data_IF_458501945808
#
_entry.id   IF_458501945808
#
_cell.length_a   1.000
_cell.length_b   1.000
_cell.length_c   1.000
_cell.angle_alpha   90.00
_cell.angle_beta   90.00
_cell.angle_gamma   90.00
#
_symmetry.space_group_name_H-M   'P 1'
#
loop_
_entity.id
_entity.type
_entity.pdbx_description
1 polymer ?
#
# COMPACT_ATOMS: atom_id res chain seq x y z
N UNK A 1 12.73 -1.28 -18.18
CA UNK A 1 13.77 -1.19 -18.60
C UNK A 1 13.64 0.45 -18.56
N UNK A 2 12.80 0.67 -19.52
CA UNK A 2 12.49 2.49 -19.39
C UNK A 2 12.57 3.44 -18.53
N UNK A 3 11.72 3.08 -16.98
CA UNK A 3 11.95 3.20 -15.87
C UNK A 3 13.16 3.66 -15.44
N UNK A 4 14.51 2.72 -15.46
CA UNK A 4 15.71 2.65 -14.89
C UNK A 4 16.14 4.11 -15.85
N UNK A 5 16.07 3.71 -17.69
CA UNK A 5 16.40 4.83 -18.07
C UNK A 5 15.85 6.74 -18.03
N UNK A 6 15.17 6.77 -17.33
CA UNK A 6 14.53 7.85 -16.92
C UNK A 6 14.96 8.42 -15.06
N UNK A 7 15.81 7.33 -15.07
CA UNK A 7 16.86 7.31 -13.94
C UNK A 7 15.69 7.03 -12.70
N UNK A 8 14.53 6.64 -12.62
CA UNK A 8 13.79 5.89 -11.72
C UNK A 8 14.80 4.46 -10.99
N UNK A 9 15.16 4.15 -9.89
CA UNK A 9 15.00 2.76 -9.15
C UNK A 9 13.73 2.19 -9.01
N UNK A 10 14.43 0.75 -9.95
CA UNK A 10 13.66 -0.29 -10.04
C UNK A 10 13.93 -1.40 -8.90
N UNK A 11 12.84 -1.81 -8.26
CA UNK A 11 13.20 -2.80 -7.01
C UNK A 11 11.64 -3.89 -6.98
N UNK A 12 12.11 -4.95 -6.21
CA UNK A 12 10.67 -5.76 -6.17
C UNK A 12 10.05 -5.08 -4.87
N UNK A 13 8.93 -4.94 -5.25
CA UNK A 13 7.84 -4.30 -4.09
C UNK A 13 8.05 -4.89 -2.86
N UNK A 14 8.00 -6.17 -2.47
CA UNK A 14 8.83 -6.50 -0.91
C UNK A 14 9.99 -5.91 -0.55
N UNK A 15 10.81 -5.86 -1.71
CA UNK A 15 11.94 -4.81 -0.64
C UNK A 15 11.63 -3.34 -0.73
N UNK A 16 10.79 -2.36 -2.05
CA UNK A 16 10.36 -1.11 -1.51
C UNK A 16 9.30 -0.90 -0.30
N UNK A 17 8.27 -2.00 -0.03
CA UNK A 17 7.60 -1.86 1.17
C UNK A 17 8.58 -1.52 2.36
N UNK A 18 10.09 -1.68 2.68
CA UNK A 18 10.39 -1.61 3.86
C UNK A 18 11.28 -0.09 3.70
N UNK A 19 11.31 0.62 2.83
CA UNK A 19 11.66 1.67 2.53
C UNK A 19 10.73 2.78 2.46
N UNK A 20 9.79 2.63 1.64
CA UNK A 20 8.72 3.63 1.26
C UNK A 20 8.03 4.04 2.06
N UNK A 21 7.46 5.70 1.91
CA UNK A 21 6.45 5.99 2.25
C UNK A 21 4.99 6.32 1.66
N UNK A 22 4.71 6.23 0.51
CA UNK A 22 4.12 6.65 -0.08
C UNK A 22 4.28 5.51 -1.28
N UNK A 23 3.35 4.48 -1.22
CA UNK A 23 2.57 3.24 -2.41
C UNK A 23 1.65 3.95 -3.47
N UNK A 24 1.93 3.68 -4.66
CA UNK A 24 0.60 3.90 -5.66
C UNK A 24 0.49 3.10 -6.84
N UNK A 25 -0.34 2.30 -7.15
CA UNK A 25 -0.54 1.35 -8.15
C UNK A 25 -1.07 2.41 -9.33
N UNK A 26 -0.88 1.21 -10.10
CA UNK A 26 -1.56 1.95 -11.35
C UNK A 26 -0.95 0.85 -12.74
N UNK A 27 -1.03 -0.92 -12.38
CA UNK A 27 -0.94 -1.59 -12.94
C UNK A 27 -2.00 -2.28 -13.86
N UNK A 28 -3.27 -2.24 -13.58
CA UNK A 28 -4.30 -3.04 -13.79
C UNK A 28 -4.07 -4.74 -13.70
N UNK A 29 -3.35 -5.08 -12.78
CA UNK A 29 -3.15 -6.07 -12.06
C UNK A 29 -3.61 -6.29 -10.91
N UNK A 30 -4.43 -7.88 -10.42
CA UNK A 30 -4.80 -8.28 -9.18
C UNK A 30 -3.39 -8.06 -8.49
N UNK A 31 -3.93 -7.97 -6.87
CA UNK A 31 -2.92 -7.89 -5.89
C UNK A 31 -1.78 -7.45 -6.01
N UNK A 32 -1.33 -6.61 -6.41
CA UNK A 32 0.26 -5.97 -6.42
C UNK A 32 0.90 -5.71 -5.11
N UNK A 33 -0.37 -5.05 -4.14
CA UNK A 33 0.35 -5.05 -2.91
C UNK A 33 -0.47 -6.09 -2.21
N UNK A 34 -0.27 -7.02 -0.90
CA UNK A 34 -0.29 -8.08 -0.33
C UNK A 34 -0.36 -8.42 0.97
N UNK A 35 -0.83 -8.78 1.64
CA UNK A 35 -0.80 -8.52 3.12
C UNK A 35 0.79 -8.88 3.77
N UNK A 36 1.36 -9.49 2.82
CA UNK A 36 3.05 -9.33 3.24
C UNK A 36 3.77 -7.83 3.10
N UNK A 37 3.59 -7.49 2.24
CA UNK A 37 3.92 -5.94 1.50
C UNK A 37 3.43 -5.16 2.58
N UNK A 38 2.31 -5.13 3.11
CA UNK A 38 1.50 -4.05 4.30
C UNK A 38 2.38 -4.45 5.43
N UNK A 39 2.69 -5.58 5.64
CA UNK A 39 2.98 -5.84 7.07
C UNK A 39 4.84 -5.32 7.40
N UNK A 40 5.35 -5.08 6.25
CA UNK A 40 6.81 -4.86 5.73
C UNK A 40 6.62 -3.20 5.45
N UNK A 41 6.03 -2.64 5.54
CA UNK A 41 5.62 -0.83 5.51
C UNK A 41 5.88 -0.43 7.00
N UNK A 42 6.13 1.01 6.93
CA UNK A 42 6.81 1.12 7.80
C UNK A 42 5.28 2.21 8.39
N UNK A 43 5.33 2.77 9.85
CA UNK A 43 4.07 3.77 10.60
C UNK A 43 3.98 4.84 9.75
N UNK A 44 2.70 4.80 8.94
CA UNK A 44 2.18 5.98 8.72
C UNK A 44 2.74 6.15 7.02
N UNK A 45 2.95 4.97 6.76
CA UNK A 45 2.73 4.31 5.04
C UNK A 45 1.45 5.04 4.45
N UNK A 46 1.62 5.41 3.49
CA UNK A 46 0.24 5.85 2.36
C UNK A 46 -0.26 5.22 1.33
N UNK A 47 -0.77 4.63 1.07
CA UNK A 47 -1.50 3.63 0.33
C UNK A 47 -2.32 4.04 -0.55
N UNK A 48 -2.25 4.27 -2.26
CA UNK A 48 -3.63 4.66 -3.20
C UNK A 48 -3.49 3.65 -4.10
N UNK A 49 -4.51 3.55 -4.70
CA UNK A 49 -4.78 3.11 -6.03
C UNK A 49 -5.15 4.10 -7.51
N UNK A 50 -4.29 4.09 -8.32
CA UNK A 50 -5.05 4.24 -9.56
C UNK A 50 -5.02 3.76 -10.81
N UNK A 51 -5.69 2.98 -10.39
CA UNK A 51 -5.76 1.77 -11.30
C UNK A 51 -7.11 2.08 -11.59
N UNK A 52 -7.86 1.22 -12.13
CA UNK A 52 -9.18 1.15 -12.55
C UNK A 52 -10.26 0.35 -12.01
N UNK A 53 -9.99 -0.33 -11.01
CA UNK A 53 -10.21 -1.11 -10.11
C UNK A 53 -9.34 -1.73 -8.68
N UNK A 54 -10.34 -1.70 -8.25
CA UNK A 54 -9.58 -1.94 -6.40
C UNK A 54 -9.01 -2.86 -6.02
N UNK A 55 -8.96 -4.27 -7.18
CA UNK A 55 -8.14 -5.00 -6.99
C UNK A 55 -6.62 -5.75 -6.90
N UNK A 56 -6.24 -4.10 -7.44
CA UNK A 56 -4.62 -4.20 -7.19
C UNK A 56 -4.38 -4.28 -5.61
N UNK A 57 -5.26 -3.72 -4.49
CA UNK A 57 -4.50 -3.91 -3.56
C UNK A 57 -5.38 -5.04 -2.76
N UNK A 58 -4.66 -5.88 -1.70
CA UNK A 58 -5.50 -6.52 -1.01
C UNK A 58 -6.39 -6.01 0.00
N UNK A 59 -7.30 -5.75 -0.11
CA UNK A 59 -7.83 -4.73 0.71
C UNK A 59 -8.81 -5.87 2.00
N UNK A 60 -9.38 -7.08 1.29
CA UNK A 60 -9.52 -7.71 2.66
C UNK A 60 -8.30 -8.36 3.42
N UNK A 61 -7.60 -8.68 2.79
CA UNK A 61 -6.49 -8.84 3.67
C UNK A 61 -5.90 -7.76 4.90
N UNK A 62 -5.60 -6.46 4.12
CA UNK A 62 -5.58 -5.58 4.80
C UNK A 62 -6.34 -5.58 6.36
N UNK A 63 -8.09 -5.11 6.36
CA UNK A 63 -9.15 -5.04 6.70
C UNK A 63 -8.48 -6.18 7.67
N UNK A 64 -8.68 -7.78 7.65
CA UNK A 64 -8.35 -8.49 8.35
C UNK A 64 -6.91 -8.93 9.38
N UNK A 65 -6.06 -8.00 8.91
CA UNK A 65 -4.95 -7.73 9.36
C UNK A 65 -4.98 -6.57 10.55
N UNK A 66 -5.93 -5.61 10.07
CA UNK A 66 -6.49 -4.04 11.03
C UNK A 66 -6.64 -5.20 12.28
N UNK A 67 -5.99 -3.84 13.55
CA UNK A 67 -7.13 -3.82 15.12
C UNK A 67 -8.36 -2.96 14.59
N UNK A 68 -8.54 -2.00 13.78
CA UNK A 68 -9.41 -0.94 13.63
C UNK A 68 -9.19 -0.70 12.47
N UNK A 69 -9.81 0.22 11.40
CA UNK A 69 -10.30 0.88 9.97
C UNK A 69 -11.40 2.13 10.79
N UNK A 70 -11.04 3.34 10.77
CA UNK A 70 -11.38 5.16 10.78
C UNK A 70 -11.17 5.64 10.04
N UNK A 71 -12.54 5.88 9.37
CA UNK A 71 -12.70 6.90 8.16
C UNK A 71 -12.23 8.08 8.63
N UNK A 72 -11.08 9.40 8.20
CA UNK A 72 -10.87 9.89 8.79
C UNK A 72 -11.48 11.63 7.60
N UNK A 73 -10.93 12.01 7.00
CA UNK A 73 -11.17 13.01 6.45
C UNK A 73 -11.45 12.66 5.09
N UNK A 74 -12.65 12.76 4.07
CA UNK A 74 -12.47 12.99 2.41
C UNK A 74 -12.65 11.40 2.37
N UNK A 75 -11.74 11.31 1.31
CA UNK A 75 -11.83 9.32 1.04
C UNK A 75 -10.39 8.86 1.74
N UNK A 76 -9.92 9.66 2.58
CA UNK A 76 -8.69 8.47 3.82
C UNK A 76 -9.22 7.73 4.97
N UNK A 77 -8.95 6.81 4.56
CA UNK A 77 -9.34 5.40 5.30
C UNK A 77 -7.57 5.51 6.54
N UNK A 78 -7.65 5.56 7.67
CA UNK A 78 -6.22 4.98 8.24
C UNK A 78 -6.93 3.46 9.04
N UNK A 79 -6.20 2.32 8.73
CA UNK A 79 -5.94 0.91 9.26
C UNK A 79 -5.10 0.98 10.29
N UNK A 80 -5.33 1.11 11.31
CA UNK A 80 -4.58 0.92 12.91
C UNK A 80 -3.97 -0.89 13.10
N UNK A 81 -2.48 -0.86 12.64
CA UNK A 81 -2.40 -2.25 12.64
C UNK A 81 -2.12 -3.20 14.27
N UNK A 82 -2.37 -4.28 14.82
CA UNK A 82 -1.47 -5.10 15.82
C UNK A 82 -0.54 -4.78 16.19
N UNK A 83 0.42 -4.56 15.28
CA UNK A 83 1.62 -4.08 16.18
C UNK A 83 1.55 -2.74 16.35
N UNK A 84 0.87 -1.84 16.37
CA UNK A 84 0.83 -0.34 16.46
C UNK A 84 1.12 0.44 15.35
N UNK A 85 1.39 0.28 13.96
CA UNK A 85 1.86 0.62 13.02
C UNK A 85 0.38 1.07 12.51
N UNK A 86 0.14 2.51 11.62
CA UNK A 86 -0.77 2.73 11.00
C UNK A 86 -0.27 2.74 9.50
N UNK A 87 -1.46 2.63 8.78
CA UNK A 87 -1.84 2.35 7.37
C UNK A 87 -3.07 3.34 6.75
N UNK A 88 -2.45 4.76 5.73
CA UNK A 88 -3.68 5.20 5.64
C UNK A 88 -3.60 4.99 3.66
N UNK A 89 -4.89 4.79 3.89
CA UNK A 89 -5.43 4.60 2.43
C UNK A 89 -6.13 5.31 1.93
N UNK A 90 -5.73 6.14 0.67
CA UNK A 90 -6.44 6.80 -0.12
C UNK A 90 -7.76 6.65 -1.35
#
# INVERSE_FOLDING_TARGET
LEAIMDGFQVMPIAEAAKIGDIFVTLTGCTKVITTEEFKAMKDGAVVANSGHFDVELDLEGLQKMAKEARRLRGVVTEFSMKDGKRIFLL
#
